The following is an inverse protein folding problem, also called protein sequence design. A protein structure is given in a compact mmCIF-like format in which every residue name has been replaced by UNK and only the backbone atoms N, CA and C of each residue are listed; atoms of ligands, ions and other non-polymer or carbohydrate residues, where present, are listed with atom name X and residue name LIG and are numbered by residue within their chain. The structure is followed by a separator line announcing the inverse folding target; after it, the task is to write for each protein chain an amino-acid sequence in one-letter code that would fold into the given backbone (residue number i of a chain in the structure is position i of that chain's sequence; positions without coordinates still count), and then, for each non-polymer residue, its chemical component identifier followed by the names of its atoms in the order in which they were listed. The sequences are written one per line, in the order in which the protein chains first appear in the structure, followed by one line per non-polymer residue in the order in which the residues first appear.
data_IF_249678357311
#
_entry.id   IF_249678357311
#
_cell.length_a   1.000
_cell.length_b   1.000
_cell.length_c   1.000
_cell.angle_alpha   90.00
_cell.angle_beta   90.00
_cell.angle_gamma   90.00
#
_symmetry.space_group_name_H-M   'P 1'
#
loop_
_entity.id
_entity.type
_entity.pdbx_description
1 polymer ?
#
# COMPACT_ATOMS: atom_id res chain seq x y z
N UNK A 1 -11.50 -7.93 27.76
CA UNK A 1 -10.21 -6.97 27.71
C UNK A 1 -10.22 -6.96 26.15
N UNK A 2 -10.41 -6.00 25.63
CA UNK A 2 -10.95 -5.60 23.75
C UNK A 2 -9.08 -5.42 23.72
N UNK A 3 -8.35 -5.69 23.05
CA UNK A 3 -7.04 -5.13 22.63
C UNK A 3 -7.04 -3.80 22.17
N UNK A 4 -6.46 -2.93 23.02
CA UNK A 4 -5.94 -1.70 22.66
C UNK A 4 -4.83 -1.23 21.32
N UNK A 5 -4.24 -2.59 21.36
CA UNK A 5 -3.59 -2.24 19.78
C UNK A 5 -3.62 -1.93 18.57
N UNK A 6 -4.89 -2.24 17.96
CA UNK A 6 -5.68 -1.62 16.84
C UNK A 6 -5.51 -0.19 16.68
N UNK A 7 -6.25 0.39 18.22
CA UNK A 7 -6.32 1.88 17.85
C UNK A 7 -4.82 2.66 18.00
N UNK A 8 -3.67 2.28 18.60
CA UNK A 8 -2.91 3.06 18.75
C UNK A 8 -2.24 2.56 16.98
N UNK A 9 -2.03 1.90 16.60
CA UNK A 9 -1.91 1.58 14.82
C UNK A 9 -2.79 2.43 13.93
N UNK A 10 -4.00 2.72 14.45
CA UNK A 10 -5.09 3.53 13.18
C UNK A 10 -4.27 4.56 13.40
N UNK A 11 -3.47 5.68 14.67
CA UNK A 11 -3.15 6.80 14.52
C UNK A 11 -1.64 6.78 13.69
N UNK A 12 -1.30 6.34 13.59
CA UNK A 12 -0.10 5.89 12.52
C UNK A 12 -0.24 6.49 10.99
N UNK A 13 -1.82 5.92 10.48
CA UNK A 13 -2.36 6.51 8.97
C UNK A 13 -2.35 7.62 9.01
N UNK A 14 -2.53 8.22 7.83
CA UNK A 14 -2.29 9.53 7.57
C UNK A 14 -3.56 10.14 7.78
N UNK A 15 -4.35 9.15 7.19
CA UNK A 15 -5.99 9.74 7.30
C UNK A 15 -6.48 9.55 8.64
N UNK A 16 -5.93 9.38 9.86
CA UNK A 16 -6.03 9.28 11.33
C UNK A 16 -5.30 9.87 12.16
N UNK A 17 -4.27 10.57 11.20
CA UNK A 17 -2.94 10.84 12.49
C UNK A 17 -3.02 12.36 13.16
N UNK A 18 -4.40 12.79 12.75
CA UNK A 18 -4.88 14.41 13.68
C UNK A 18 -5.69 13.86 14.78
N UNK A 19 -6.08 12.12 14.84
CA UNK A 19 -7.66 12.23 15.37
C UNK A 19 -7.30 11.54 17.07
N UNK A 20 -8.39 12.05 18.09
CA UNK A 20 -7.84 11.67 18.86
C UNK A 20 -8.37 10.17 19.12
N UNK A 21 -7.65 9.78 20.68
CA UNK A 21 -7.45 8.38 20.67
C UNK A 21 -9.47 8.23 21.16
N UNK A 22 -10.35 8.81 21.45
CA UNK A 22 -11.82 8.60 21.54
C UNK A 22 -12.11 8.73 20.11
N UNK A 23 -11.81 9.64 18.94
CA UNK A 23 -12.07 9.35 18.06
C UNK A 23 -12.24 8.49 17.59
N UNK A 24 -10.94 7.46 17.23
CA UNK A 24 -10.39 6.32 16.70
C UNK A 24 -11.37 5.08 17.62
N UNK A 25 -11.27 5.16 18.92
CA UNK A 25 -12.46 4.39 19.58
C UNK A 25 -14.02 4.08 19.14
N UNK A 26 -14.50 5.42 18.49
CA UNK A 26 -15.70 5.80 17.67
C UNK A 26 -15.99 5.08 16.90
N UNK A 27 -14.77 5.24 16.03
CA UNK A 27 -14.81 4.68 14.67
C UNK A 27 -14.48 3.01 14.55
N UNK A 28 -13.80 2.82 16.05
CA UNK A 28 -13.60 0.83 15.69
C UNK A 28 -14.64 0.55 16.73
N UNK A 29 -15.89 1.23 17.11
CA UNK A 29 -17.02 0.65 17.63
C UNK A 29 -17.96 0.30 16.66
N UNK A 30 -18.24 0.52 15.33
CA UNK A 30 -18.93 0.17 14.72
C UNK A 30 -18.09 0.14 13.69
N UNK A 31 -16.63 -0.67 13.44
CA UNK A 31 -16.36 -1.02 12.30
C UNK A 31 -15.75 -2.89 12.61
N UNK A 32 -15.51 -3.42 11.48
CA UNK A 32 -14.97 -4.70 11.71
C UNK A 32 -14.13 -5.32 11.07
N UNK A 33 -13.38 -6.34 12.10
CA UNK A 33 -12.10 -7.05 11.61
C UNK A 33 -12.81 -8.05 10.58
N UNK A 34 -11.90 -8.12 9.69
CA UNK A 34 -12.21 -9.27 8.81
C UNK A 34 -10.93 -10.07 8.23
N UNK A 35 -10.93 -11.09 8.40
CA UNK A 35 -9.88 -12.32 8.07
C UNK A 35 -10.33 -12.45 6.64
N UNK A 36 -8.99 -12.50 5.81
CA UNK A 36 -9.50 -12.42 4.22
C UNK A 36 -7.89 -13.36 3.69
N UNK A 37 -8.26 -14.81 3.45
CA UNK A 37 -7.46 -15.30 2.73
C UNK A 37 -6.88 -15.03 1.51
N UNK A 38 -5.37 -15.38 1.29
CA UNK A 38 -5.13 -15.35 -0.14
C UNK A 38 -5.26 -15.73 -1.27
N UNK A 39 -5.95 -14.78 -2.04
CA UNK A 39 -6.17 -15.08 -3.39
C UNK A 39 -7.72 -14.80 -3.17
N UNK A 40 -8.49 -13.90 -2.22
CA UNK A 40 -9.71 -14.08 -2.21
C UNK A 40 -10.23 -12.45 -2.54
N UNK A 41 -11.09 -12.13 -3.17
CA UNK A 41 -11.62 -11.05 -3.24
C UNK A 41 -12.31 -9.76 -2.09
N UNK A 42 -11.90 -8.76 -2.25
CA UNK A 42 -13.05 -8.34 -0.80
C UNK A 42 -14.35 -7.34 -1.71
N UNK A 43 -13.69 -7.01 -2.74
CA UNK A 43 -15.20 -6.74 -3.67
C UNK A 43 -14.54 -6.94 -4.94
N UNK A 44 -15.46 -6.85 -5.99
CA UNK A 44 -15.29 -5.50 -7.33
C UNK A 44 -15.88 -4.81 -7.87
N UNK A 45 -15.16 -3.95 -9.00
CA UNK A 45 -15.45 -3.35 -9.54
C UNK A 45 -17.19 -3.38 -9.85
N UNK A 46 -17.94 -2.33 -9.64
CA UNK A 46 -19.42 -2.03 -9.85
C UNK A 46 -20.05 -2.62 -8.76
N UNK A 47 -19.85 -3.21 -7.69
CA UNK A 47 -20.60 -3.65 -6.61
C UNK A 47 -20.58 -2.71 -5.52
N UNK A 48 -21.92 -3.04 -4.85
CA UNK A 48 -22.40 -1.62 -4.02
C UNK A 48 -21.63 -0.98 -2.88
N UNK A 49 -21.23 0.11 -2.97
CA UNK A 49 -19.83 0.53 -1.89
C UNK A 49 -20.19 0.68 -0.63
N UNK A 50 -20.16 -0.45 0.43
CA UNK A 50 -20.17 -0.91 1.77
C UNK A 50 -19.02 0.48 2.84
N UNK A 51 -18.44 0.96 2.37
CA UNK A 51 -17.31 1.41 2.78
C UNK A 51 -15.85 1.39 2.60
N UNK A 52 -15.01 1.45 3.73
CA UNK A 52 -13.69 1.86 3.28
C UNK A 52 -12.69 0.86 4.32
N UNK A 53 -12.09 -0.05 4.21
CA UNK A 53 -10.79 -0.66 4.45
C UNK A 53 -9.19 0.23 5.06
N UNK A 54 -8.87 -1.00 6.06
CA UNK A 54 -7.33 -0.40 6.14
C UNK A 54 -6.36 -1.75 6.77
N UNK A 55 -5.88 -1.95 6.18
CA UNK A 55 -4.87 -3.25 6.15
C UNK A 55 -3.99 -3.46 7.35
N UNK A 56 -4.53 -4.29 8.12
CA UNK A 56 -3.39 -4.51 9.38
C UNK A 56 -2.66 -5.47 9.52
N UNK A 57 -2.72 -6.31 8.40
CA UNK A 57 -1.35 -7.66 8.28
C UNK A 57 -2.04 -8.07 6.88
N UNK A 58 -0.94 -8.32 6.45
CA UNK A 58 -0.77 -8.89 4.83
C UNK A 58 -1.45 -7.77 3.65
N UNK A 59 -1.08 -8.22 2.37
CA UNK A 59 -1.16 -6.72 1.45
C UNK A 59 -2.63 -7.44 0.49
N UNK A 60 -2.60 -6.06 -0.12
CA UNK A 60 -4.02 -6.43 -0.78
C UNK A 60 -3.63 -5.42 -2.37
N UNK A 61 -3.90 -6.07 -3.36
CA UNK A 61 -3.75 -5.42 -4.85
C UNK A 61 -5.27 -4.61 -4.80
N UNK A 62 -5.02 -3.62 -5.23
CA UNK A 62 -5.80 -2.67 -6.12
C UNK A 62 -5.86 -2.63 -7.64
N UNK A 63 -6.81 -2.78 -8.06
CA UNK A 63 -6.50 -2.81 -9.87
C UNK A 63 -7.87 -2.75 -10.74
N UNK A 64 -7.73 -2.47 -12.17
CA UNK A 64 -8.66 -2.53 -12.59
C UNK A 64 -8.65 -3.53 -14.04
N UNK A 65 -9.60 -3.78 -14.92
CA UNK A 65 -9.67 -5.08 -15.69
C UNK A 65 -9.61 -3.85 -16.99
N UNK A 66 -8.97 -3.99 -17.58
CA UNK A 66 -8.85 -3.69 -19.09
C UNK A 66 -9.74 -3.80 -20.16
N UNK A 67 -10.74 -2.96 -21.08
CA UNK A 67 -11.45 -3.84 -21.69
C UNK A 67 -10.69 -5.22 -22.44
N UNK A 68 -9.63 -5.25 -22.66
CA UNK A 68 -8.90 -6.77 -22.99
C UNK A 68 -8.63 -7.63 -22.06
N UNK A 69 -9.54 -7.55 -21.35
CA UNK A 69 -8.97 -8.29 -20.24
C UNK A 69 -7.67 -8.37 -19.63
N UNK A 70 -6.73 -7.23 -19.67
CA UNK A 70 -5.41 -6.73 -18.89
C UNK A 70 -5.61 -6.36 -17.64
N UNK A 71 -4.98 -7.51 -16.22
CA UNK A 71 -4.71 -6.44 -15.23
C UNK A 71 -4.62 -5.04 -15.13
N UNK A 72 -4.70 -4.39 -15.05
CA UNK A 72 -4.12 -2.94 -14.59
C UNK A 72 -3.74 -2.65 -12.93
N UNK A 73 -2.75 -2.93 -12.24
CA UNK A 73 -2.63 -2.57 -10.67
C UNK A 73 -2.31 -1.42 -10.54
N UNK A 74 -3.27 -0.92 -9.67
CA UNK A 74 -3.30 1.29 -9.42
C UNK A 74 -2.39 0.84 -8.15
N UNK A 75 -2.66 -0.15 -7.37
CA UNK A 75 -2.11 0.08 -6.34
C UNK A 75 -1.88 -1.32 -5.23
N UNK A 76 -0.77 -1.16 -4.50
CA UNK A 76 -0.14 -2.64 -3.69
C UNK A 76 -0.38 -1.75 -2.24
N UNK A 77 -1.54 -2.18 -1.73
CA UNK A 77 -1.88 -1.23 0.16
C UNK A 77 -1.20 -2.37 0.71
N UNK A 78 -0.54 -2.02 1.58
CA UNK A 78 0.44 -2.20 2.65
C UNK A 78 -0.14 -2.30 4.35
N UNK A 79 0.59 -3.26 5.41
CA UNK A 79 0.47 -3.33 6.59
C UNK A 79 0.10 -1.35 6.94
N UNK A 80 -1.30 -1.21 7.52
CA UNK A 80 -1.48 0.33 8.12
C UNK A 80 -1.52 0.75 6.70
N UNK A 81 -2.01 1.09 5.76
CA UNK A 81 -2.78 2.04 4.52
C UNK A 81 -4.15 1.73 4.40
N UNK A 82 -5.05 2.91 3.83
CA UNK A 82 -5.72 2.74 3.73
C UNK A 82 -6.44 2.54 2.33
N UNK A 83 -7.61 1.88 1.45
CA UNK A 83 -8.03 2.13 0.19
C UNK A 83 -9.61 1.89 0.60
N UNK A 84 -9.84 2.49 -0.84
CA UNK A 84 -11.77 2.42 -1.37
C UNK A 84 -12.23 3.66 -0.32
N UNK A 85 -11.45 4.72 0.07
CA UNK A 85 -11.69 5.72 0.38
C UNK A 85 -12.55 6.49 -0.14
N UNK A 86 -12.47 6.98 -1.52
CA UNK A 86 -12.73 7.45 -2.44
C UNK A 86 -14.14 8.07 -2.52
N UNK A 87 -14.96 6.91 -2.53
CA UNK A 87 -16.56 6.78 -3.11
C UNK A 87 -16.81 7.32 -2.03
N UNK A 88 -16.48 7.20 -0.28
CA UNK A 88 -17.03 7.96 0.35
C UNK A 88 -17.48 9.30 0.56
N UNK A 89 -16.22 9.93 -0.37
CA UNK A 89 -17.16 11.14 -0.63
C UNK A 89 -17.31 11.87 -2.55
N UNK A 90 -17.39 10.80 -3.01
CA UNK A 90 -18.20 11.10 -4.59
C UNK A 90 -19.56 10.20 -4.34
N UNK A 91 -20.39 10.89 -5.06
CA UNK A 91 -21.61 10.54 -5.29
C UNK A 91 -21.95 9.29 -5.90
N UNK A 92 -20.87 8.19 -5.76
CA UNK A 92 -21.10 7.37 -6.58
C UNK A 92 -21.08 6.49 -5.54
N UNK A 93 -21.95 4.98 -5.82
CA UNK A 93 -22.66 4.07 -5.19
C UNK A 93 -21.78 3.02 -5.20
N UNK A 94 -20.62 2.65 -5.52
CA UNK A 94 -20.68 1.76 -6.40
C UNK A 94 -18.42 1.59 -5.98
N UNK A 95 -17.82 0.26 -5.81
CA UNK A 95 -16.61 0.57 -5.80
C UNK A 95 -16.04 0.67 -7.14
N UNK A 96 -15.16 1.57 -7.47
CA UNK A 96 -14.69 1.70 -9.27
C UNK A 96 -13.48 1.05 -9.27
N UNK A 97 -13.27 -0.02 -8.79
CA UNK A 97 -12.12 -0.85 -8.53
C UNK A 97 -12.23 -2.37 -8.01
N UNK A 98 -11.57 -2.98 -8.24
CA UNK A 98 -11.17 -4.06 -7.91
C UNK A 98 -10.49 -4.60 -6.31
N UNK A 99 -10.72 -5.64 -5.25
CA UNK A 99 -9.41 -5.37 -4.32
C UNK A 99 -9.42 -7.29 -4.35
N UNK A 100 -7.92 -7.23 -4.07
CA UNK A 100 -7.80 -8.89 -3.81
C UNK A 100 -6.70 -9.00 -2.76
N UNK A 101 -6.69 -9.82 -1.80
CA UNK A 101 -5.68 -10.03 -0.81
C UNK A 101 -4.73 -11.27 -1.87
N UNK A 102 -3.62 -10.62 -1.47
CA UNK A 102 -2.12 -10.85 -2.75
C UNK A 102 -1.41 -12.32 -1.42
N UNK A 103 -1.81 -12.76 0.34
CA UNK A 103 -1.29 -12.95 1.04
C UNK A 103 -2.71 -13.07 2.16
N UNK A 104 -2.49 -13.99 3.04
CA UNK A 104 -3.31 -13.91 4.32
C UNK A 104 -3.26 -12.83 4.80
N UNK A 105 -4.70 -11.82 5.18
CA UNK A 105 -4.47 -10.47 5.30
C UNK A 105 -5.61 -10.63 6.31
N UNK A 106 -5.04 -9.17 7.13
CA UNK A 106 -6.07 -8.65 8.34
C UNK A 106 -6.57 -7.46 8.13
N UNK A 107 -8.17 -7.05 7.56
CA UNK A 107 -8.63 -5.78 7.43
C UNK A 107 -9.47 -5.35 8.20
N UNK A 108 -9.04 -3.99 8.70
CA UNK A 108 -10.42 -3.10 9.47
C UNK A 108 -11.37 -2.75 8.20
N UNK A 109 -12.71 -3.05 8.23
CA UNK A 109 -13.54 -2.77 7.17
C UNK A 109 -14.62 -1.76 8.07
N UNK A 110 -14.85 -0.37 7.80
CA UNK A 110 -15.40 0.40 8.39
C UNK A 110 -16.39 1.37 7.18
N UNK A 111 -17.72 0.81 7.74
CA UNK A 111 -18.72 0.85 7.04
C UNK A 111 -19.11 2.32 6.87
N UNK A 112 -19.89 2.72 5.75
CA UNK A 112 -20.30 3.86 4.95
C UNK A 112 -21.10 5.16 6.09
N UNK A 113 -22.25 4.34 5.89
CA UNK A 113 -23.40 4.86 7.02
C UNK A 113 -22.53 5.24 8.68
N UNK A 114 -22.18 4.29 9.25
CA UNK A 114 -21.66 4.84 10.92
C UNK A 114 -20.46 5.60 10.34
N UNK A 115 -19.54 5.85 9.48
CA UNK A 115 -18.87 6.82 9.35
C UNK A 115 -19.36 8.01 9.08
N UNK A 116 -19.94 8.18 8.08
CA UNK A 116 -20.81 9.64 7.81
C UNK A 116 -21.37 10.08 8.97
N UNK A 117 -22.45 8.95 9.63
CA UNK A 117 -22.99 9.88 10.71
C UNK A 117 -22.07 9.85 12.10
N UNK A 118 -20.80 9.69 11.78
CA UNK A 118 -19.56 9.84 12.42
C UNK A 118 -19.18 11.70 12.36
N UNK A 119 -19.02 12.00 10.67
CA UNK A 119 -18.28 13.13 10.59
C UNK A 119 -19.34 14.04 10.41
N UNK A 120 -20.31 14.36 10.61
CA UNK A 120 -21.81 14.88 10.89
C UNK A 120 -22.00 15.06 12.50
N UNK A 121 -21.82 14.44 13.31
CA UNK A 121 -21.58 14.84 14.64
C UNK A 121 -20.01 15.41 15.09
N UNK A 122 -19.28 15.32 14.54
CA UNK A 122 -17.64 15.76 14.76
C UNK A 122 -17.05 16.55 13.21
N UNK A 123 -17.53 17.56 12.84
CA UNK A 123 -17.06 18.69 12.02
C UNK A 123 -15.65 19.01 11.85
N UNK A 124 -15.04 18.78 13.13
CA UNK A 124 -13.65 18.90 13.46
C UNK A 124 -13.32 17.91 12.81
N UNK A 125 -13.04 16.89 12.61
CA UNK A 125 -12.83 15.41 12.02
C UNK A 125 -12.10 15.96 10.72
N UNK A 126 -12.86 16.42 10.18
CA UNK A 126 -13.31 16.60 8.21
C UNK A 126 -11.89 17.40 8.02
N UNK A 127 -11.54 18.39 8.95
CA UNK A 127 -10.62 19.25 8.59
C UNK A 127 -9.25 18.18 8.39
N UNK A 128 -9.40 17.65 9.90
CA UNK A 128 -7.95 16.73 10.49
C UNK A 128 -7.97 15.76 9.01
N UNK A 129 -9.29 15.36 8.51
CA UNK A 129 -8.64 14.13 7.46
C UNK A 129 -8.50 15.03 6.18
N UNK A 130 -8.80 15.86 6.19
CA UNK A 130 -8.24 16.11 4.63
C UNK A 130 -6.81 16.99 4.72
N UNK A 131 -6.30 17.18 6.03
CA UNK A 131 -4.78 17.20 5.90
C UNK A 131 -4.01 16.11 5.70
N UNK A 132 -4.75 14.78 6.34
CA UNK A 132 -4.47 13.41 5.71
C UNK A 132 -4.29 13.30 4.39
N UNK A 133 -5.40 13.32 3.21
CA UNK A 133 -5.44 13.68 2.11
C UNK A 133 -4.61 14.78 1.30
N UNK A 134 -4.26 15.16 1.76
CA UNK A 134 -3.57 16.23 1.04
C UNK A 134 -2.05 15.95 1.13
N UNK A 135 -1.83 15.21 2.33
CA UNK A 135 -0.42 14.54 2.62
C UNK A 135 -0.56 13.35 1.53
N UNK A 136 -1.21 12.26 1.70
CA UNK A 136 -1.27 11.37 0.94
C UNK A 136 -1.32 11.68 -0.59
N UNK A 137 -2.14 12.91 -1.29
CA UNK A 137 -1.68 13.16 -2.27
C UNK A 137 -0.03 13.52 -2.85
N UNK A 138 0.53 14.49 -1.76
CA UNK A 138 1.50 14.93 -2.14
C UNK A 138 2.70 13.50 -2.28
N UNK A 139 2.63 12.13 -1.61
CA UNK A 139 3.15 11.05 -1.62
C UNK A 139 2.84 10.36 -2.87
N UNK A 140 1.95 10.66 -3.49
CA UNK A 140 1.40 9.76 -4.60
C UNK A 140 1.92 10.72 -6.15
N UNK A 141 2.13 12.03 -5.67
CA UNK A 141 2.54 13.05 -6.60
C UNK A 141 3.86 12.58 -6.68
N UNK A 142 4.48 12.59 -5.86
CA UNK A 142 6.19 12.33 -5.71
C UNK A 142 6.51 11.06 -6.43
N UNK A 143 5.81 9.89 -5.97
CA UNK A 143 5.56 8.48 -6.79
C UNK A 143 5.66 8.70 -8.71
N UNK A 144 4.38 9.87 -9.03
CA UNK A 144 4.30 9.97 -10.26
C UNK A 144 5.97 10.51 -11.01
N UNK A 145 6.08 11.61 -10.21
CA UNK A 145 7.26 12.19 -10.62
C UNK A 145 8.38 11.19 -10.73
N UNK A 146 8.55 10.44 -9.93
CA UNK A 146 9.86 9.35 -9.94
C UNK A 146 9.46 8.03 -10.96
N UNK A 147 8.17 7.95 -11.32
CA UNK A 147 8.01 6.94 -12.59
C UNK A 147 8.14 7.73 -13.74
N UNK A 148 8.00 9.18 -13.91
CA UNK A 148 8.21 9.87 -15.14
C UNK A 148 9.63 10.11 -15.76
N UNK A 149 10.46 10.22 -14.27
CA UNK A 149 12.15 10.52 -14.34
C UNK A 149 13.07 9.72 -14.20
N UNK A 150 12.48 8.62 -13.64
CA UNK A 150 13.66 7.41 -13.54
C UNK A 150 13.11 6.36 -14.32
N UNK A 151 14.78 5.83 -14.79
CA UNK A 151 15.03 4.43 -15.71
C UNK A 151 14.26 3.70 -14.55
N UNK A 152 13.60 2.14 -14.97
CA UNK A 152 13.65 1.37 -14.43
C UNK A 152 14.24 0.38 -13.37
N UNK A 153 15.89 0.59 -13.55
CA UNK A 153 16.85 0.57 -12.54
C UNK A 153 16.63 1.40 -11.00
N UNK A 154 16.58 2.14 -11.32
CA UNK A 154 16.38 3.37 -10.35
C UNK A 154 15.15 3.15 -9.76
N UNK A 155 13.69 2.86 -10.43
CA UNK A 155 12.52 2.53 -9.40
C UNK A 155 12.56 1.04 -8.80
N UNK A 156 13.37 0.21 -9.46
CA UNK A 156 13.76 -0.87 -8.53
C UNK A 156 14.56 -0.58 -7.45
N UNK A 157 15.62 -0.03 -7.26
CA UNK A 157 16.51 0.37 -6.85
C UNK A 157 15.69 1.03 -5.34
N UNK A 158 14.81 2.09 -5.56
CA UNK A 158 14.22 2.61 -4.82
C UNK A 158 13.14 2.16 -3.93
N UNK A 159 12.42 0.77 -4.85
CA UNK A 159 11.94 0.09 -4.04
C UNK A 159 12.36 -1.11 -3.14
N UNK A 160 13.40 -1.44 -3.53
CA UNK A 160 14.19 -2.20 -2.92
C UNK A 160 14.87 -1.70 -1.30
N UNK A 161 15.10 -0.44 -1.43
CA UNK A 161 15.48 0.55 -0.64
C UNK A 161 14.52 0.97 0.69
N UNK A 162 12.96 1.39 0.26
CA UNK A 162 11.89 1.03 1.05
C UNK A 162 11.34 -0.13 1.76
N UNK A 163 11.65 -1.38 1.09
CA UNK A 163 11.61 -2.78 1.74
C UNK A 163 12.38 -2.92 2.73
N UNK A 164 13.87 -2.53 2.07
CA UNK A 164 14.92 -2.71 3.48
C UNK A 164 14.33 -2.11 5.03
N UNK A 165 13.88 -0.62 4.72
CA UNK A 165 13.53 -0.11 5.87
C UNK A 165 12.11 -0.23 6.49
N UNK A 166 11.31 -0.81 5.45
CA UNK A 166 9.80 -1.65 6.23
C UNK A 166 10.61 -2.23 6.84
N UNK A 167 11.21 -3.43 6.60
CA UNK A 167 11.76 -4.71 7.17
C UNK A 167 12.51 -4.55 8.30
N UNK A 168 12.84 -3.10 8.94
CA UNK A 168 14.05 -3.07 9.64
C UNK A 168 15.58 -3.06 9.93
N UNK A 169 15.91 -3.72 8.43
CA UNK A 169 17.18 -4.24 8.32
C UNK A 169 18.16 -3.02 7.73
N UNK A 170 17.89 -2.13 7.76
CA UNK A 170 19.19 -1.07 7.51
C UNK A 170 20.22 -1.35 7.68
N UNK A 171 20.67 -1.72 9.38
CA UNK A 171 21.72 -1.74 10.24
C UNK A 171 22.06 -3.28 10.35
N UNK A 172 21.76 -4.49 9.51
CA UNK A 172 21.61 -5.57 9.89
C UNK A 172 23.07 -5.75 8.80
N UNK A 173 23.93 -6.72 9.54
CA UNK A 173 25.08 -7.27 8.84
C UNK A 173 24.73 -7.85 7.55
N UNK A 174 23.80 -8.22 8.07
CA UNK A 174 23.23 -8.86 5.80
C UNK A 174 22.18 -8.20 5.67
N UNK A 175 22.45 -7.30 4.62
CA UNK A 175 21.11 -6.94 4.33
C UNK A 175 20.40 -7.68 3.26
N UNK A 176 19.41 -8.19 3.32
CA UNK A 176 18.62 -9.41 2.61
C UNK A 176 16.79 -8.79 3.07
N UNK A 177 16.74 -8.85 1.72
CA UNK A 177 15.16 -9.03 1.81
C UNK A 177 14.39 -9.52 1.51
N UNK A 178 12.68 -9.91 1.55
CA UNK A 178 11.72 -10.86 1.19
C UNK A 178 10.81 -10.08 0.34
N UNK A 179 11.10 -10.43 -0.96
CA UNK A 179 9.81 -10.10 -1.47
C UNK A 179 8.13 -10.85 -1.33
N UNK A 180 7.41 -9.86 -1.11
CA UNK A 180 6.14 -10.02 -0.65
C UNK A 180 5.35 -10.55 -1.40
N UNK A 181 5.87 -9.74 -2.56
CA UNK A 181 5.04 -9.87 -4.23
C UNK A 181 5.62 -10.84 -5.01
N UNK A 182 4.70 -11.08 -6.44
CA UNK A 182 5.33 -11.72 -7.66
C UNK A 182 5.99 -10.93 -8.24
N UNK A 183 7.28 -11.49 -8.96
CA UNK A 183 7.96 -10.38 -10.11
C UNK A 183 7.41 -9.53 -11.01
N UNK A 184 6.11 -10.63 -11.15
CA UNK A 184 4.31 -9.69 -11.92
C UNK A 184 4.48 -8.39 -11.53
N UNK A 185 3.50 -8.75 -10.09
CA UNK A 185 2.70 -7.45 -9.50
C UNK A 185 4.26 -6.74 -9.52
N UNK A 186 5.22 -6.89 -9.29
CA UNK A 186 6.34 -5.87 -9.25
C UNK A 186 6.20 -5.09 -11.01
N UNK A 187 6.44 -5.77 -11.51
CA UNK A 187 6.67 -5.52 -12.87
C UNK A 187 5.91 -3.59 -12.84
N UNK A 188 4.27 -4.55 -12.24
CA UNK A 188 3.17 -3.34 -12.78
C UNK A 188 3.24 -2.35 -12.08
N UNK A 189 4.02 -2.62 -10.64
CA UNK A 189 3.99 -1.79 -9.50
C UNK A 189 5.23 -0.22 -10.31
N UNK A 190 5.66 -0.92 -10.98
CA UNK A 190 6.92 -0.27 -11.18
C UNK A 190 6.95 0.37 -12.28
N UNK A 191 5.73 -0.09 -13.61
CA UNK A 191 5.23 0.48 -14.32
C UNK A 191 6.07 0.25 -15.97
N UNK A 192 6.14 -1.28 -15.62
CA UNK A 192 6.77 -1.85 -16.62
C UNK A 192 6.50 -3.72 -17.04
N UNK A 193 7.16 -4.38 -17.61
CA UNK A 193 6.60 -6.05 -18.08
C UNK A 193 8.03 -6.28 -17.37
N UNK A 194 7.50 -7.98 -17.28
CA UNK A 194 8.11 -8.63 -16.36
C UNK A 194 9.71 -9.12 -16.61
N UNK A 195 9.55 -8.88 -17.98
CA UNK A 195 10.80 -9.46 -18.90
C UNK A 195 12.04 -8.22 -18.76
N UNK A 196 11.48 -7.16 -18.56
CA UNK A 196 11.90 -5.87 -18.40
C UNK A 196 13.15 -6.01 -17.18
N UNK A 197 12.23 -6.19 -16.19
CA UNK A 197 12.44 -6.42 -14.64
C UNK A 197 13.01 -7.37 -14.66
N UNK A 198 12.91 -8.46 -14.92
CA UNK A 198 13.92 -9.92 -14.75
C UNK A 198 15.31 -9.62 -15.42
N UNK A 199 15.45 -8.31 -16.55
CA UNK A 199 16.89 -7.70 -17.06
C UNK A 199 17.42 -6.95 -15.76
N UNK A 200 16.44 -6.42 -15.60
CA UNK A 200 16.95 -5.41 -14.59
C UNK A 200 17.51 -5.48 -13.56
N UNK A 201 17.05 -6.85 -13.22
CA UNK A 201 17.70 -7.84 -11.67
C UNK A 201 18.79 -8.81 -11.98
N UNK A 202 19.01 -8.89 -13.06
CA UNK A 202 20.23 -9.13 -14.12
C UNK A 202 21.15 -8.60 -14.20
N UNK A 203 21.01 -7.36 -14.56
CA UNK A 203 21.80 -6.19 -15.01
C UNK A 203 22.43 -6.25 -13.16
N UNK A 204 21.40 -5.90 -12.39
CA UNK A 204 22.18 -5.58 -10.87
C UNK A 204 22.85 -6.29 -10.06
N UNK A 205 22.58 -7.88 -10.17
CA UNK A 205 22.93 -8.69 -10.20
C UNK A 205 24.48 -8.91 -10.63
N UNK A 206 24.37 -8.81 -12.33
CA UNK A 206 25.96 -8.90 -12.86
C UNK A 206 26.99 -8.04 -12.45
N UNK A 207 26.36 -6.61 -11.99
CA UNK A 207 26.80 -5.67 -11.62
C UNK A 207 27.56 -5.41 -9.87
N UNK A 208 26.92 -6.49 -9.55
CA UNK A 208 27.09 -7.21 -8.01
C UNK A 208 26.73 -6.50 -6.67
N UNK A 209 25.46 -5.67 -7.38
CA UNK A 209 24.85 -4.62 -6.74
C UNK A 209 23.99 -5.64 -5.45
N UNK A 210 23.44 -6.52 -6.23
CA UNK A 210 22.39 -7.67 -5.46
C UNK A 210 23.08 -9.36 -5.56
N UNK A 211 22.43 -10.05 -5.19
CA UNK A 211 21.97 -11.31 -5.61
C UNK A 211 20.41 -11.73 -5.21
N UNK A 212 20.26 -12.21 -6.59
CA UNK A 212 18.66 -12.42 -6.26
C UNK A 212 18.60 -14.16 -6.01
N UNK A 213 17.90 -14.98 -4.95
CA UNK A 213 17.73 -16.18 -4.68
C UNK A 213 15.81 -16.11 -4.84
N UNK A 214 15.46 -16.78 -5.49
CA UNK A 214 14.00 -16.94 -6.25
C UNK A 214 13.08 -15.37 -5.17
N UNK A 215 12.31 -15.36 -3.65
CA UNK A 215 11.98 -14.03 -3.72
C UNK A 215 13.10 -13.84 -2.55
N UNK A 216 13.96 -13.42 -2.51
CA UNK A 216 15.39 -13.37 -1.84
C UNK A 216 15.98 -12.82 -2.15
N UNK A 217 16.31 -11.37 -1.79
CA UNK A 217 16.79 -10.47 -2.49
C UNK A 217 18.09 -10.15 -1.67
N UNK A 218 19.34 -10.38 -1.30
CA UNK A 218 20.52 -10.10 -0.83
C UNK A 218 21.48 -8.50 -1.24
N UNK A 219 21.40 -7.56 -0.55
CA UNK A 219 21.63 -6.31 -1.25
C UNK A 219 23.36 -6.27 -0.39
N UNK A 220 24.57 -5.97 -1.35
CA UNK A 220 25.82 -5.99 -1.17
C UNK A 220 26.75 -4.69 -1.31
N UNK A 221 26.16 -4.30 -2.06
CA UNK A 221 26.30 -2.85 -2.17
C UNK A 221 25.35 -1.47 -2.09
N UNK A 222 25.24 -1.09 -0.56
CA UNK A 222 24.23 -0.07 -0.37
C UNK A 222 24.19 0.85 -1.08
N UNK A 223 25.52 1.45 -0.95
CA UNK A 223 25.64 2.87 -1.68
C UNK A 223 25.52 3.48 -3.01
N UNK A 224 25.69 2.02 -3.94
CA UNK A 224 25.39 2.21 -5.56
C UNK A 224 23.79 2.07 -5.44
N UNK A 225 23.25 1.20 -4.45
CA UNK A 225 21.36 0.78 -4.83
C UNK A 225 21.11 2.50 -4.60
N UNK A 226 21.05 3.21 -3.68
CA UNK A 226 21.11 4.81 -3.33
C UNK A 226 21.71 5.38 -4.54
N UNK A 227 22.46 5.47 -4.69
CA UNK A 227 22.60 6.26 -5.53
C UNK A 227 21.89 5.74 -7.11
N UNK A 228 21.68 4.68 -7.31
CA UNK A 228 20.52 4.63 -8.67
C UNK A 228 19.03 4.69 -8.15
N UNK A 229 18.51 4.74 -7.04
CA UNK A 229 17.36 4.97 -6.43
C UNK A 229 17.59 6.50 -6.36
N UNK A 230 18.28 7.64 -6.17
CA UNK A 230 18.36 9.00 -6.28
C UNK A 230 18.44 9.38 -4.99
N UNK A 231 18.86 8.71 -4.13
CA UNK A 231 19.03 8.67 -2.32
C UNK A 231 20.11 9.41 -2.33
N UNK A 232 20.38 10.32 -2.35
CA UNK A 232 21.61 11.20 -1.92
C UNK A 232 20.92 12.62 -1.89
#
# INVERSE_FOLDING_TARGET
MKSEKPITTLQDLPLFSELTIEDLRTITSFSSLKKIEKGTHLFYEGEPYSGFYIVLKGCVKVYRISPQGKEAVMHLVSPFDSFAEVPLFESKKCFPVNAQALESSMVLHIPVDGFLEFLEKHPAVSLKMMAGFAKKLRILTDRLEKLAIKEVSGRLAAYLMSELQSQGKENSIIMAITLSISKATLAAYLGTITETLSRTFQKLAADGIITVKGKKIIIHRLQELQQLAGAL
#
